data_IF_807529408156
#
_entry.id   IF_807529408156
#
_cell.length_a   1.000
_cell.length_b   1.000
_cell.length_c   1.000
_cell.angle_alpha   90.00
_cell.angle_beta   90.00
_cell.angle_gamma   90.00
#
_symmetry.space_group_name_H-M   'P 1'
#
loop_
_entity.id
_entity.type
_entity.pdbx_description
1 polymer ?
#
# COMPACT_ATOMS: atom_id res chain seq x y z
N UNK A 1 -11.91 -2.27 26.99
CA UNK A 1 -10.68 -1.99 26.12
C UNK A 1 -10.75 -3.00 24.77
N UNK A 2 -10.51 -2.51 23.38
CA UNK A 2 -10.80 -3.04 22.23
C UNK A 2 -9.42 -3.79 22.02
N UNK A 3 -9.27 -4.73 22.12
CA UNK A 3 -7.50 -5.11 21.39
C UNK A 3 -7.69 -5.31 19.61
N UNK A 4 -7.12 -3.78 19.31
CA UNK A 4 -6.88 -3.97 18.37
C UNK A 4 -5.73 -4.38 17.21
N UNK A 5 -5.51 -5.39 16.80
CA UNK A 5 -3.75 -5.72 15.53
C UNK A 5 -4.21 -5.30 14.07
N UNK A 6 -4.17 -4.34 13.65
CA UNK A 6 -4.53 -3.67 12.82
C UNK A 6 -3.54 -2.94 12.17
N UNK A 7 -2.92 -3.05 10.76
CA UNK A 7 -1.69 -2.75 10.41
C UNK A 7 -2.03 -1.22 10.29
N UNK A 8 -3.70 -0.79 9.62
CA UNK A 8 -4.06 0.73 9.50
C UNK A 8 -5.70 0.85 9.50
N UNK A 9 -6.21 1.51 10.02
CA UNK A 9 -7.71 1.66 9.18
C UNK A 9 -7.99 1.74 7.67
N UNK A 10 -6.84 2.38 6.99
CA UNK A 10 -7.07 2.32 5.78
C UNK A 10 -7.48 1.00 5.23
N UNK A 11 -7.26 -0.19 5.89
CA UNK A 11 -6.97 -1.88 5.58
C UNK A 11 -8.40 -2.19 5.39
N UNK A 12 -9.40 -1.54 6.38
CA UNK A 12 -10.80 -1.77 6.42
C UNK A 12 -11.55 -1.49 5.54
N UNK A 13 -11.46 -0.78 4.16
CA UNK A 13 -12.12 -0.24 2.98
C UNK A 13 -11.17 -1.12 1.60
N UNK A 14 -12.70 -1.39 0.73
CA UNK A 14 -12.16 -1.90 -0.45
C UNK A 14 -11.23 -3.30 -0.78
N UNK A 15 -10.14 -3.24 -1.29
CA UNK A 15 -9.54 -4.05 -1.20
C UNK A 15 -8.38 -4.22 -0.32
N UNK A 16 -8.04 -3.55 1.11
CA UNK A 16 -6.92 -3.15 1.96
C UNK A 16 -6.43 -1.94 1.10
N UNK A 17 -4.94 -2.01 2.12
CA UNK A 17 -4.24 -0.73 1.82
C UNK A 17 -3.36 -0.68 0.52
N UNK A 18 -3.32 0.24 -0.19
CA UNK A 18 -2.13 0.36 -1.38
C UNK A 18 -0.96 0.76 -1.22
N UNK A 19 -0.14 -0.27 -1.40
CA UNK A 19 1.45 -0.37 -1.93
C UNK A 19 2.10 1.05 -2.47
N UNK A 20 2.52 2.29 -2.32
CA UNK A 20 2.56 2.77 -2.68
C UNK A 20 4.60 3.17 -2.38
N UNK A 21 4.77 2.58 -1.63
CA UNK A 21 6.43 2.53 -0.70
C UNK A 21 7.39 1.77 -1.72
N UNK A 22 7.34 1.57 -3.03
CA UNK A 22 8.27 1.06 -4.26
C UNK A 22 9.57 1.72 -4.03
N UNK A 23 10.08 2.52 -3.99
CA UNK A 23 10.96 3.31 -4.36
C UNK A 23 11.60 4.15 -2.61
N UNK A 24 12.29 3.55 -1.69
CA UNK A 24 12.81 4.23 -0.97
C UNK A 24 13.14 5.92 -0.65
N UNK A 25 14.08 6.17 -1.84
CA UNK A 25 14.36 7.55 -2.59
C UNK A 25 13.38 8.45 -2.59
N UNK A 26 12.25 7.94 -3.40
CA UNK A 26 11.26 8.58 -3.88
C UNK A 26 10.18 9.00 -2.69
N UNK A 27 10.38 7.84 -1.42
CA UNK A 27 9.49 8.33 -0.43
C UNK A 27 10.09 9.28 0.52
N UNK A 28 11.48 9.18 0.59
CA UNK A 28 12.28 10.53 1.34
C UNK A 28 11.99 11.72 0.91
N UNK A 29 11.32 11.95 -0.33
CA UNK A 29 10.85 13.35 -1.06
C UNK A 29 9.49 13.56 -1.28
N UNK A 30 8.93 13.14 0.46
CA UNK A 30 7.56 13.21 0.80
C UNK A 30 6.43 12.47 -0.19
N UNK A 31 7.14 10.75 -0.30
CA UNK A 31 5.93 10.01 -1.04
C UNK A 31 6.33 10.59 -2.55
N UNK A 32 7.00 11.19 -3.27
CA UNK A 32 6.94 10.99 -4.29
C UNK A 32 6.93 10.10 -5.25
N UNK A 33 6.11 9.41 -6.63
CA UNK A 33 6.15 9.00 -7.08
C UNK A 33 6.91 9.01 -8.88
N UNK A 34 7.24 9.80 -8.95
CA UNK A 34 7.61 10.69 -10.49
C UNK A 34 9.17 10.89 -9.70
N UNK A 35 9.78 11.67 -8.86
CA UNK A 35 10.97 12.03 -8.82
C UNK A 35 11.74 11.29 -7.25
N UNK A 36 12.98 11.06 -7.36
CA UNK A 36 14.19 10.37 -5.97
C UNK A 36 15.15 11.13 -6.11
N UNK A 37 15.47 12.06 -6.68
CA UNK A 37 17.29 12.93 -6.59
C UNK A 37 18.17 12.18 -6.47
N UNK A 38 17.81 10.77 -7.02
CA UNK A 38 18.85 9.87 -7.36
C UNK A 38 20.06 10.70 -8.26
N UNK A 39 21.21 10.73 -8.33
CA UNK A 39 22.03 11.03 -9.35
C UNK A 39 21.99 10.41 -10.90
N UNK A 40 21.59 9.32 -10.90
CA UNK A 40 21.47 8.66 -12.35
C UNK A 40 19.91 9.30 -12.79
N UNK A 41 18.89 9.69 -11.50
CA UNK A 41 17.82 9.87 -11.90
C UNK A 41 17.09 8.85 -12.27
N UNK A 42 17.17 7.73 -12.00
CA UNK A 42 16.48 6.21 -11.68
C UNK A 42 15.46 6.25 -10.72
N UNK A 43 13.81 6.22 -11.09
CA UNK A 43 12.60 6.16 -10.56
C UNK A 43 12.26 4.68 -10.75
N UNK A 44 11.86 4.23 -9.16
CA UNK A 44 11.65 2.92 -9.72
C UNK A 44 10.26 2.86 -9.71
N UNK A 45 9.69 3.60 -8.93
CA UNK A 45 8.07 4.01 -9.12
C UNK A 45 7.60 4.34 -11.01
N UNK A 46 8.41 4.88 -11.52
CA UNK A 46 8.49 5.61 -12.73
C UNK A 46 8.99 5.25 -14.09
N UNK A 47 8.42 4.47 -14.79
CA UNK A 47 8.52 3.44 -15.78
C UNK A 47 10.06 3.94 -16.60
N UNK A 48 9.45 5.51 -17.15
CA UNK A 48 10.16 6.25 -18.67
C UNK A 48 11.40 6.70 -17.42
N UNK A 49 12.07 6.64 -16.17
CA UNK A 49 13.30 6.68 -16.35
C UNK A 49 14.39 5.87 -16.32
N UNK A 50 14.01 4.54 -16.32
CA UNK A 50 14.40 3.46 -16.02
C UNK A 50 15.52 3.12 -17.12
N UNK A 51 15.63 3.52 -18.61
CA UNK A 51 16.89 3.44 -19.21
C UNK A 51 17.83 4.51 -19.26
N UNK A 52 17.75 5.21 -17.76
CA UNK A 52 18.67 5.72 -17.64
C UNK A 52 19.85 4.89 -17.28
N UNK A 53 19.91 4.08 -16.58
CA UNK A 53 20.62 2.71 -16.07
C UNK A 53 20.73 2.30 -17.41
N UNK A 54 22.12 2.27 -17.58
CA UNK A 54 23.35 1.60 -18.55
C UNK A 54 23.46 0.01 -17.84
N UNK A 55 23.37 -0.68 -16.87
CA UNK A 55 23.11 -1.97 -15.71
C UNK A 55 22.59 -2.71 -15.94
N UNK A 56 22.35 -3.91 -15.69
CA UNK A 56 21.65 -4.99 -15.44
C UNK A 56 21.28 -4.68 -13.91
N UNK A 57 19.93 -3.99 -13.54
CA UNK A 57 20.05 -3.91 -11.83
C UNK A 57 18.85 -5.02 -11.06
N UNK A 58 19.04 -5.59 -10.05
CA UNK A 58 17.99 -6.05 -9.12
C UNK A 58 17.68 -5.07 -8.25
N UNK A 59 16.69 -4.79 -7.49
CA UNK A 59 16.23 -4.09 -7.00
C UNK A 59 15.34 -4.66 -6.01
N UNK A 60 15.04 -3.95 -4.46
CA UNK A 60 15.14 -5.03 -3.41
C UNK A 60 14.27 -3.96 -2.54
N UNK A 61 12.57 -3.64 -2.16
CA UNK A 61 12.40 -2.35 -1.51
C UNK A 61 11.60 -3.53 -0.31
N UNK A 62 12.02 -2.96 1.06
CA UNK A 62 11.34 -3.46 2.31
C UNK A 62 10.71 -2.25 3.16
N UNK A 63 9.52 -2.33 3.72
CA UNK A 63 9.02 -1.88 4.43
C UNK A 63 8.72 -2.35 6.25
N UNK A 64 8.85 -1.55 6.97
CA UNK A 64 8.50 -1.39 8.45
C UNK A 64 7.23 -0.53 9.13
N UNK A 65 6.65 -0.61 9.34
CA UNK A 65 5.44 0.08 9.71
C UNK A 65 5.24 0.10 11.03
N UNK A 66 5.22 1.52 11.90
CA UNK A 66 4.73 1.53 13.63
C UNK A 66 3.70 2.02 13.33
N UNK A 67 2.46 1.58 14.01
CA UNK A 67 1.05 2.57 13.73
C UNK A 67 0.50 2.49 15.31
N UNK A 68 0.30 3.79 15.85
CA UNK A 68 -0.33 3.87 17.30
C UNK A 68 -1.84 4.48 17.43
N UNK A 69 -2.36 3.95 17.55
CA UNK A 69 -3.97 4.28 18.19
C UNK A 69 -4.37 3.95 19.80
N UNK A 70 -4.95 5.06 20.26
CA UNK A 70 -4.96 4.68 21.38
C UNK A 70 -4.27 4.28 22.17
N UNK A 71 -2.68 4.50 22.38
CA UNK A 71 -2.13 4.41 22.96
C UNK A 71 -1.03 2.56 22.50
N UNK A 72 -2.34 2.17 21.62
CA UNK A 72 -1.69 0.77 21.30
C UNK A 72 -0.82 1.05 20.15
N UNK A 73 0.44 0.31 20.04
CA UNK A 73 1.17 0.25 19.36
C UNK A 73 1.33 -1.10 18.86
N UNK A 74 0.87 -0.98 17.24
CA UNK A 74 1.27 -2.40 16.22
C UNK A 74 2.58 -1.79 14.80
N UNK A 75 3.52 -3.11 15.16
CA UNK A 75 4.55 -3.23 14.38
C UNK A 75 4.21 -4.54 12.92
N UNK A 76 4.12 -3.88 11.46
CA UNK A 76 4.54 -4.72 10.53
C UNK A 76 5.99 -4.38 9.35
N UNK A 77 6.09 -5.40 8.84
CA UNK A 77 7.34 -6.07 8.28
C UNK A 77 6.61 -6.27 6.82
N UNK A 78 6.89 -5.86 5.67
CA UNK A 78 6.97 -6.41 4.55
C UNK A 78 7.49 -6.16 3.49
N UNK A 79 7.54 -6.68 2.54
CA UNK A 79 8.58 -6.40 1.46
C UNK A 79 7.77 -5.92 0.10
N UNK A 80 8.01 -4.91 -0.06
CA UNK A 80 6.68 -3.73 -0.73
C UNK A 80 7.33 -4.03 -2.02
N UNK A 81 8.57 -4.52 -2.66
CA UNK A 81 9.19 -4.72 -4.12
C UNK A 81 10.52 -5.34 -4.26
N UNK A 82 10.10 -6.45 -5.53
CA UNK A 82 11.54 -7.03 -6.29
C UNK A 82 11.49 -6.72 -7.47
N UNK A 83 12.08 -6.39 -8.38
CA UNK A 83 12.41 -5.64 -9.67
C UNK A 83 14.25 -6.31 -10.32
N UNK A 84 13.98 -6.84 -11.32
CA UNK A 84 14.67 -6.67 -12.06
C UNK A 84 14.70 -5.84 -13.69
N UNK A 85 15.59 -5.36 -13.89
CA UNK A 85 16.00 -4.46 -15.39
C UNK A 85 16.91 -4.45 -15.93
N UNK A 86 16.92 -4.33 -17.05
CA UNK A 86 18.07 -4.31 -17.94
C UNK A 86 17.92 -3.57 -19.17
N UNK A 87 19.25 -3.05 -19.63
CA UNK A 87 18.87 -1.88 -20.84
C UNK A 87 19.38 -3.44 -21.93
N UNK A 88 18.30 -3.28 -22.48
CA UNK A 88 18.65 -3.54 -24.30
C UNK A 88 19.31 -2.74 -25.71
N UNK A 89 19.10 -1.71 -25.39
CA UNK A 89 20.08 -0.51 -26.02
C UNK A 89 20.48 0.41 -25.29
N UNK A 90 21.09 1.55 -25.38
CA UNK A 90 21.76 2.50 -25.01
C UNK A 90 20.55 3.37 -24.44
N UNK A 91 19.16 3.58 -25.39
CA UNK A 91 18.06 4.50 -24.77
C UNK A 91 16.96 3.53 -24.30
N UNK A 92 16.84 2.58 -23.78
CA UNK A 92 16.05 1.31 -23.87
C UNK A 92 16.13 0.36 -23.11
N UNK A 93 15.46 0.41 -21.63
CA UNK A 93 15.61 -0.88 -20.67
C UNK A 93 13.69 -1.33 -20.57
N UNK A 94 14.27 -2.74 -20.30
CA UNK A 94 12.73 -3.66 -19.77
C UNK A 94 12.64 -3.95 -18.28
N UNK A 95 12.11 -3.92 -17.79
CA UNK A 95 12.04 -4.21 -16.25
C UNK A 95 10.88 -5.65 -15.67
N UNK A 96 11.22 -6.35 -14.92
CA UNK A 96 10.27 -7.22 -14.45
C UNK A 96 10.11 -7.23 -13.23
N UNK A 97 9.06 -6.82 -12.27
CA UNK A 97 9.05 -6.82 -11.14
C UNK A 97 7.70 -7.14 -10.49
N UNK A 98 8.02 -7.77 -8.70
CA UNK A 98 7.04 -7.98 -8.28
C UNK A 98 6.29 -7.06 -7.30
N UNK A 99 5.24 -6.78 -6.93
CA UNK A 99 4.93 -5.87 -5.73
C UNK A 99 3.70 -5.97 -5.46
N UNK A 100 3.34 -6.20 -4.24
CA UNK A 100 2.02 -5.87 -3.39
C UNK A 100 0.95 -5.18 -4.17
N UNK A 101 -0.10 -5.02 -4.57
CA UNK A 101 -1.15 -3.45 -5.10
C UNK A 101 -1.22 -3.30 -3.85
N UNK A 102 -2.59 -4.19 -3.28
CA UNK A 102 -3.10 -3.67 -2.18
C UNK A 102 -2.45 -5.00 -0.82
N UNK A 103 -2.33 -4.56 0.42
CA UNK A 103 -2.87 -5.58 1.56
C UNK A 103 -3.71 -5.06 2.60
N UNK A 104 -3.79 -6.21 3.09
CA UNK A 104 -5.03 -6.26 4.07
C UNK A 104 -4.41 -7.39 5.50
N UNK A 105 -4.09 -6.71 6.95
CA UNK A 105 -3.49 -7.59 7.34
C UNK A 105 -4.15 -7.13 8.82
N UNK A 106 -5.33 -7.57 9.30
CA UNK A 106 -6.21 -7.20 10.44
C UNK A 106 -6.41 -8.56 11.19
N UNK A 107 -6.45 -8.44 12.66
CA UNK A 107 -7.16 -9.11 13.55
C UNK A 107 -8.44 -8.16 14.60
N UNK A 108 -9.44 -8.15 14.50
CA UNK A 108 -10.42 -7.51 15.20
C UNK A 108 -11.48 -8.49 16.10
N UNK A 109 -11.56 -7.87 17.69
CA UNK A 109 -12.39 -8.83 18.06
C UNK A 109 -13.53 -7.89 19.23
N UNK A 110 -14.58 -7.80 18.81
CA UNK A 110 -15.68 -7.38 19.16
C UNK A 110 -15.56 -7.28 20.46
N UNK A 111 -15.55 -5.72 21.36
CA UNK A 111 -15.35 -5.65 22.73
C UNK A 111 -16.85 -6.18 23.30
N UNK A 112 -17.43 -5.57 22.81
CA UNK A 112 -19.08 -6.08 23.62
C UNK A 112 -19.77 -7.06 22.77
N UNK A 113 -20.83 -7.78 23.53
CA UNK A 113 -21.50 -8.86 23.23
C UNK A 113 -22.67 -8.19 22.69
N UNK A 114 -22.97 -9.25 21.14
CA UNK A 114 -24.15 -8.55 20.43
C UNK A 114 -25.14 -9.73 21.24
N UNK A 115 -26.93 -9.04 21.58
CA UNK A 115 -27.64 -9.70 21.88
C UNK A 115 -28.95 -10.10 21.22
N UNK A 116 -28.92 -11.45 21.24
CA UNK A 116 -30.76 -11.57 20.68
C UNK A 116 -31.01 -11.86 21.60
N UNK A 117 -32.68 -11.40 21.89
CA UNK A 117 -33.41 -11.50 22.91
C UNK A 117 -34.07 -12.84 22.81
N UNK A 118 -34.80 -13.70 23.77
CA UNK A 118 -35.24 -14.77 23.64
C UNK A 118 -36.44 -14.50 23.56
N UNK A 119 -37.17 -15.57 23.05
CA UNK A 119 -39.01 -15.70 23.30
C UNK A 119 -39.52 -16.82 23.86
N UNK A 120 -40.57 -16.78 24.13
CA UNK A 120 -41.51 -17.84 25.12
C UNK A 120 -40.68 -19.34 24.80
N UNK A 121 -39.79 -19.38 23.53
CA UNK A 121 -39.44 -21.05 23.39
C UNK A 121 -37.67 -21.20 23.11
N UNK A 122 -37.44 -19.99 22.94
CA UNK A 122 -35.90 -19.88 22.88
C UNK A 122 -35.22 -18.71 24.18
N UNK A 123 -34.18 -19.45 24.51
CA UNK A 123 -33.16 -18.23 25.57
C UNK A 123 -33.12 -17.31 24.70
N UNK A 124 -32.16 -16.67 25.51
CA UNK A 124 -31.41 -15.55 24.98
C UNK A 124 -30.13 -16.07 24.21
N UNK A 125 -29.60 -15.23 23.33
CA UNK A 125 -28.35 -15.74 22.93
C UNK A 125 -27.24 -14.35 22.85
N UNK A 126 -25.92 -14.55 23.79
CA UNK A 126 -25.27 -13.30 23.41
C UNK A 126 -24.10 -14.04 22.39
N UNK A 127 -23.82 -12.81 21.69
CA UNK A 127 -22.53 -13.08 20.37
C UNK A 127 -21.41 -12.76 20.46
N UNK A 128 -20.42 -13.27 20.34
CA UNK A 128 -19.45 -12.26 19.35
C UNK A 128 -18.52 -12.38 18.69
N UNK A 129 -18.25 -11.82 17.78
CA UNK A 129 -17.47 -11.75 16.50
C UNK A 129 -15.87 -11.31 16.49
N UNK A 130 -15.07 -12.49 15.70
CA UNK A 130 -13.91 -12.28 16.01
C UNK A 130 -14.05 -12.30 14.09
N UNK A 131 -12.81 -11.38 13.76
CA UNK A 131 -12.72 -10.95 12.63
C UNK A 131 -11.18 -11.37 12.19
N UNK A 132 -10.71 -12.11 11.16
CA UNK A 132 -9.14 -12.09 10.70
C UNK A 132 -8.82 -12.08 9.33
N UNK A 133 -8.78 -10.84 8.85
CA UNK A 133 -8.52 -10.85 7.11
C UNK A 133 -7.16 -10.41 7.41
N UNK A 134 -6.23 -11.40 6.02
CA UNK A 134 -5.28 -11.46 5.52
C UNK A 134 -5.10 -11.59 4.21
N UNK A 135 -4.18 -10.84 3.39
CA UNK A 135 -3.90 -10.99 1.92
C UNK A 135 -4.08 -10.01 1.45
N UNK A 136 -4.70 -10.14 0.30
CA UNK A 136 -4.39 -8.85 -1.01
C UNK A 136 -3.98 -8.93 -2.23
N UNK A 137 -4.06 -8.64 -3.06
CA UNK A 137 -3.92 -7.95 -4.82
C UNK A 137 -2.71 -8.07 -4.69
N UNK A 138 -1.63 -9.34 -5.39
CA UNK A 138 -0.39 -8.87 -5.72
C UNK A 138 -0.45 -8.52 -7.32
N UNK A 139 0.93 -7.91 -7.52
CA UNK A 139 1.46 -7.32 -9.00
C UNK A 139 2.49 -7.63 -9.95
N UNK A 140 2.37 -8.73 -10.62
CA UNK A 140 3.76 -8.90 -11.28
C UNK A 140 3.47 -8.03 -12.40
N UNK A 141 4.58 -7.59 -13.01
CA UNK A 141 4.63 -6.47 -13.84
C UNK A 141 5.49 -6.81 -14.98
N UNK A 142 5.53 -5.74 -16.46
CA UNK A 142 6.59 -6.09 -17.69
C UNK A 142 6.47 -4.38 -17.85
N UNK A 143 7.72 -3.86 -17.68
CA UNK A 143 8.11 -1.83 -17.72
C UNK A 143 8.62 -2.43 -19.21
N UNK A 144 8.86 -1.21 -19.47
CA UNK A 144 9.26 -0.65 -21.11
C UNK A 144 9.64 0.86 -20.79
N UNK A 145 10.94 0.96 -21.04
CA UNK A 145 11.25 2.70 -21.03
C UNK A 145 12.10 2.66 -22.09
N UNK A 146 12.14 4.34 -22.64
CA UNK A 146 12.59 5.02 -23.94
C UNK A 146 12.81 6.14 -23.51
N UNK A 147 14.44 6.23 -23.63
CA UNK A 147 14.60 8.18 -23.98
C UNK A 147 14.92 8.70 -25.20
N UNK A 148 14.11 8.49 -25.91
CA UNK A 148 14.53 8.49 -27.91
C UNK A 148 13.83 10.27 -28.39
N UNK A 149 13.19 10.49 -27.76
CA UNK A 149 12.25 11.45 -28.54
C UNK A 149 12.33 12.77 -28.02
N UNK A 150 13.33 13.22 -28.66
CA UNK A 150 13.67 14.56 -28.12
C UNK A 150 13.73 15.37 -27.09
N UNK A 151 14.14 15.49 -25.71
CA UNK A 151 14.54 15.10 -24.59
C UNK A 151 13.06 14.98 -23.50
N UNK A 152 12.18 13.74 -24.47
CA UNK A 152 11.10 13.18 -23.78
C UNK A 152 11.59 11.83 -23.04
N UNK A 153 11.16 11.60 -22.11
CA UNK A 153 11.35 10.05 -21.77
C UNK A 153 9.90 9.43 -21.80
N UNK A 154 9.76 8.21 -22.23
CA UNK A 154 8.47 7.47 -22.38
C UNK A 154 8.84 6.25 -21.57
N UNK A 155 7.65 5.49 -20.53
CA UNK A 155 7.34 4.24 -19.53
C UNK A 155 6.01 3.64 -20.25
N UNK A 156 5.93 2.88 -20.35
CA UNK A 156 5.10 1.40 -20.18
C UNK A 156 5.54 0.45 -18.95
N UNK A 157 4.18 0.41 -18.20
CA UNK A 157 4.25 -0.83 -17.16
C UNK A 157 2.82 -1.59 -17.69
N UNK A 158 2.80 -3.06 -17.62
CA UNK A 158 2.01 -3.94 -18.09
C UNK A 158 2.09 -4.49 -16.77
N UNK A 159 0.63 -4.61 -15.53
CA UNK A 159 0.55 -4.92 -14.18
C UNK A 159 -0.55 -6.08 -15.22
N UNK A 160 0.31 -7.18 -14.29
CA UNK A 160 -1.02 -8.68 -13.93
C UNK A 160 -1.42 -8.88 -12.59
N UNK A 161 -2.84 -8.40 -12.35
CA UNK A 161 -3.16 -8.70 -11.11
C UNK A 161 -3.53 -10.11 -10.47
N UNK A 162 -2.76 -10.44 -9.52
CA UNK A 162 -3.02 -11.90 -9.17
C UNK A 162 -3.34 -11.99 -7.39
N UNK A 163 -3.96 -12.89 -6.78
CA UNK A 163 -3.85 -13.41 -5.54
C UNK A 163 -4.68 -13.50 -4.83
N UNK A 164 -5.00 -13.95 -3.31
CA UNK A 164 -5.92 -13.74 -2.12
C UNK A 164 -6.41 -12.99 -1.11
N UNK A 165 -7.12 -12.89 -1.15
CA UNK A 165 -7.50 -12.68 0.33
C UNK A 165 -8.30 -13.41 1.20
N UNK A 166 -8.01 -13.92 2.26
CA UNK A 166 -8.37 -14.37 3.36
C UNK A 166 -9.53 -14.12 4.28
N UNK A 167 -10.34 -14.45 4.70
CA UNK A 167 -11.06 -13.63 5.89
C UNK A 167 -11.95 -15.20 6.76
N UNK A 168 -11.36 -15.15 8.15
CA UNK A 168 -12.01 -15.65 8.97
C UNK A 168 -13.04 -14.90 9.79
N UNK A 169 -13.96 -15.45 10.09
CA UNK A 169 -15.29 -14.80 10.74
C UNK A 169 -15.61 -15.66 11.90
N UNK A 170 -15.00 -15.70 13.11
CA UNK A 170 -15.23 -16.59 14.16
C UNK A 170 -16.17 -15.96 15.01
N UNK A 171 -18.00 -16.69 15.12
CA UNK A 171 -18.37 -16.24 15.61
C UNK A 171 -18.96 -16.77 16.97
N UNK A 172 -18.80 -16.85 18.03
CA UNK A 172 -18.75 -16.97 19.49
C UNK A 172 -20.11 -16.95 19.54
N UNK A 173 -20.69 -18.14 20.38
CA UNK A 173 -22.14 -17.82 20.96
C UNK A 173 -22.10 -18.28 22.46
N UNK A 174 -22.33 -17.59 23.22
CA UNK A 174 -22.91 -17.73 24.70
C UNK A 174 -24.35 -18.08 25.51
N UNK A 175 -24.31 -18.50 26.16
CA UNK A 175 -25.46 -19.03 26.78
C UNK A 175 -25.65 -17.99 27.95
N UNK A 176 -26.98 -17.84 28.19
CA UNK A 176 -27.32 -16.43 29.28
C UNK A 176 -27.41 -17.74 30.82
N UNK A 177 -27.32 -17.40 31.91
CA UNK A 177 -28.00 -17.37 32.50
C UNK A 177 -28.59 -16.61 33.62
N UNK A 178 -29.88 -16.44 33.69
CA UNK A 178 -30.87 -15.64 34.56
C UNK A 178 -30.40 -15.62 35.91
N UNK A 179 -30.38 -16.94 36.52
CA UNK A 179 -30.28 -17.27 37.95
C UNK A 179 -28.91 -16.67 38.23
N UNK A 180 -27.69 -16.16 37.91
CA UNK A 180 -26.86 -15.54 38.46
C UNK A 180 -26.89 -14.78 39.25
N UNK A 181 -26.31 -14.80 40.39
CA UNK A 181 -26.09 -13.91 41.92
C UNK A 181 -26.30 -12.22 41.71
N UNK A 182 -25.09 -12.04 40.13
CA UNK A 182 -25.21 -10.61 39.91
C UNK A 182 -25.74 -10.09 38.54
N UNK A 183 -26.96 -10.88 38.05
CA UNK A 183 -27.36 -10.37 36.67
C UNK A 183 -28.25 -9.32 37.31
N UNK A 184 -28.23 -7.79 36.53
CA UNK A 184 -28.83 -6.69 36.53
C UNK A 184 -29.59 -6.21 35.34
N UNK A 185 -30.96 -6.33 35.52
CA UNK A 185 -31.37 -6.07 34.11
C UNK A 185 -31.82 -4.53 34.22
N UNK A 186 -31.75 -4.07 33.42
CA UNK A 186 -31.83 -2.11 32.51
C UNK A 186 -33.28 -1.90 32.51
N UNK A 187 -33.84 -0.77 32.98
CA UNK A 187 -35.38 -0.54 32.94
C UNK A 187 -36.07 -0.84 31.30
N UNK A 188 -35.47 -1.28 30.38
CA UNK A 188 -35.34 -1.30 29.22
C UNK A 188 -35.89 -2.96 28.77
N UNK A 189 -35.26 -3.94 29.66
CA UNK A 189 -35.07 -5.49 29.74
C UNK A 189 -33.55 -5.74 28.93
N UNK A 190 -32.77 -4.94 28.49
CA UNK A 190 -31.31 -5.50 28.85
C UNK A 190 -30.67 -5.41 29.92
N UNK A 191 -28.91 -6.46 29.75
CA UNK A 191 -28.77 -6.20 30.92
C UNK A 191 -27.54 -5.61 30.96
N UNK A 192 -27.34 -5.03 32.47
CA UNK A 192 -26.35 -4.01 32.83
C UNK A 192 -24.69 -4.19 32.53
N UNK A 193 -24.92 -5.41 32.66
CA UNK A 193 -23.73 -6.21 32.89
C UNK A 193 -23.23 -7.88 32.28
N UNK A 194 -22.03 -7.99 32.15
CA UNK A 194 -21.82 -9.52 31.40
C UNK A 194 -21.58 -10.28 32.09
N UNK A 195 -22.00 -10.40 33.81
CA UNK A 195 -22.10 -11.26 34.66
C UNK A 195 -23.02 -12.67 34.49
N UNK A 196 -24.08 -12.40 33.74
CA UNK A 196 -24.64 -13.25 33.28
C UNK A 196 -24.15 -14.49 32.11
N UNK A 197 -23.02 -13.68 31.41
CA UNK A 197 -22.88 -14.43 30.43
C UNK A 197 -21.62 -15.74 30.77
N UNK A 198 -22.26 -16.99 30.38
CA UNK A 198 -21.56 -18.34 30.23
C UNK A 198 -19.53 -17.45 29.96
N UNK A 199 -18.57 -17.83 31.03
CA UNK A 199 -17.45 -17.76 31.06
C UNK A 199 -16.92 -18.08 29.68
N UNK A 200 -16.77 -19.22 28.74
CA UNK A 200 -16.70 -20.15 27.64
C UNK A 200 -18.10 -20.53 26.73
N UNK A 201 -17.80 -20.21 25.65
CA UNK A 201 -18.49 -20.21 24.57
C UNK A 201 -19.71 -21.57 24.53
N UNK A 202 -20.79 -21.73 24.31
CA UNK A 202 -21.64 -22.76 24.13
C UNK A 202 -21.31 -23.51 23.03
N UNK A 203 -21.09 -22.50 21.58
CA UNK A 203 -20.58 -22.92 20.24
C UNK A 203 -19.63 -22.20 19.55
N UNK A 204 -19.14 -22.18 18.43
CA UNK A 204 -18.56 -21.83 18.09
C UNK A 204 -18.75 -21.88 16.46
N UNK A 205 -18.73 -21.06 15.59
CA UNK A 205 -19.33 -21.11 14.04
C UNK A 205 -18.20 -20.73 13.56
N UNK A 206 -17.15 -20.61 12.24
CA UNK A 206 -16.14 -20.47 11.60
C UNK A 206 -16.63 -20.69 9.92
N UNK A 207 -16.72 -18.90 9.61
CA UNK A 207 -16.91 -19.40 8.48
C UNK A 207 -15.59 -18.44 7.57
N UNK A 208 -14.42 -19.02 6.64
CA UNK A 208 -13.89 -19.20 6.40
C UNK A 208 -14.15 -18.57 4.44
N UNK A 209 -13.72 -17.15 4.32
CA UNK A 209 -13.77 -16.70 2.87
C UNK A 209 -12.62 -16.70 1.91
N UNK A 210 -12.80 -16.92 1.12
CA UNK A 210 -11.20 -17.01 0.24
C UNK A 210 -11.87 -16.15 -0.98
N UNK A 211 -11.09 -14.60 -1.07
CA UNK A 211 -11.61 -14.00 -2.97
C UNK A 211 -10.37 -14.35 -3.53
N UNK A 212 -10.10 -14.77 -4.67
CA UNK A 212 -9.26 -15.09 -5.72
C UNK A 212 -9.35 -13.63 -6.46
N UNK A 213 -8.02 -13.14 -6.69
CA UNK A 213 -8.14 -11.86 -7.89
C UNK A 213 -7.76 -12.30 -9.07
N UNK A 214 -7.90 -11.88 -10.19
CA UNK A 214 -7.23 -12.08 -11.37
C UNK A 214 -7.90 -10.67 -11.82
N UNK A 215 -6.60 -9.94 -13.10
CA UNK A 215 -7.40 -8.80 -13.71
C UNK A 215 -5.68 -7.96 -13.77
N UNK A 216 -6.24 -7.06 -14.31
CA UNK A 216 -4.84 -6.57 -15.54
C UNK A 216 -4.90 -4.84 -15.29
N UNK A 217 -4.07 -4.05 -15.61
CA UNK A 217 -3.77 -2.78 -15.14
C UNK A 217 -2.59 -2.23 -16.58
N UNK A 218 -2.59 -1.17 -16.64
CA UNK A 218 -1.55 -0.30 -17.53
C UNK A 218 -0.96 1.09 -16.71
N UNK A 219 0.03 1.30 -16.47
CA UNK A 219 0.79 2.39 -16.38
C UNK A 219 1.88 2.91 -17.26
N UNK A 220 1.30 4.68 -17.96
CA UNK A 220 2.04 5.30 -18.99
C UNK A 220 2.51 6.51 -18.44
N UNK A 221 3.88 6.45 -18.25
CA UNK A 221 4.30 7.70 -17.70
C UNK A 221 5.20 8.29 -18.62
N UNK A 222 5.39 9.69 -18.48
CA UNK A 222 6.25 10.60 -19.78
C UNK A 222 7.15 11.98 -18.67
N UNK A 223 7.63 12.28 -19.28
CA UNK A 223 8.54 13.35 -18.81
C UNK A 223 9.72 13.98 -19.51
N UNK A 224 10.07 15.34 -19.35
CA UNK A 224 10.48 16.39 -20.45
C UNK A 224 11.55 17.13 -19.75
N UNK A 225 12.81 17.36 -19.86
CA UNK A 225 13.92 17.91 -19.23
C UNK A 225 14.30 18.84 -20.19
N UNK A 226 14.22 20.20 -19.92
CA UNK A 226 14.61 21.70 -19.86
C UNK A 226 15.63 22.24 -19.09
N UNK A 227 16.56 22.37 -19.43
CA UNK A 227 17.86 23.12 -19.06
C UNK A 227 17.67 22.50 -17.09
N UNK A 228 17.34 23.03 -15.84
CA UNK A 228 17.14 22.80 -15.03
C UNK A 228 15.47 22.64 -14.41
N UNK A 229 15.13 21.82 -15.36
CA UNK A 229 13.22 22.01 -14.98
C UNK A 229 13.09 20.48 -15.82
N UNK A 230 12.42 20.06 -15.16
CA UNK A 230 11.45 18.56 -15.70
C UNK A 230 10.23 18.40 -15.20
N UNK A 231 8.92 18.39 -15.94
CA UNK A 231 8.07 17.71 -15.94
C UNK A 231 7.46 16.46 -16.21
N UNK A 232 7.13 15.74 -15.58
CA UNK A 232 6.60 14.42 -15.65
C UNK A 232 5.05 14.00 -14.77
N UNK A 233 4.74 13.06 -15.63
CA UNK A 233 3.35 13.10 -15.92
C UNK A 233 3.00 11.56 -15.70
N UNK A 234 2.17 11.10 -15.19
CA UNK A 234 1.79 9.46 -15.06
C UNK A 234 0.68 9.28 -14.78
N UNK A 235 -0.07 8.03 -15.55
CA UNK A 235 -1.66 7.52 -15.80
C UNK A 235 -1.78 6.14 -15.81
N UNK A 236 -2.14 5.82 -14.62
CA UNK A 236 -2.90 4.24 -14.86
C UNK A 236 -4.25 4.29 -15.18
N UNK A 237 -4.38 2.97 -15.76
CA UNK A 237 -5.42 2.37 -16.75
C UNK A 237 -5.85 1.32 -15.67
N UNK A 238 -6.89 0.78 -14.75
CA UNK A 238 -7.24 -0.12 -14.41
C UNK A 238 -8.31 -1.21 -14.61
N UNK A 239 -7.91 -2.34 -14.74
CA UNK A 239 -9.33 -3.01 -15.52
C UNK A 239 -8.96 -4.00 -16.20
N UNK A 240 -9.40 -4.98 -17.28
CA UNK A 240 -10.25 -6.27 -15.87
C UNK A 240 -10.13 -6.42 -14.71
N UNK A 241 -10.90 -6.49 -13.95
CA UNK A 241 -10.62 -7.30 -12.63
C UNK A 241 -11.90 -8.24 -12.49
N UNK A 242 -11.56 -9.61 -12.04
CA UNK A 242 -11.93 -10.76 -11.34
C UNK A 242 -12.31 -10.95 -10.26
N UNK A 243 -13.40 -11.29 -9.18
CA UNK A 243 -13.27 -12.12 -8.04
C UNK A 243 -13.88 -13.48 -8.13
N UNK A 244 -12.89 -14.17 -7.51
CA UNK A 244 -13.70 -15.49 -7.17
C UNK A 244 -13.74 -15.19 -5.71
N UNK A 245 -14.81 -15.11 -5.20
CA UNK A 245 -15.64 -16.00 -3.51
C UNK A 245 -15.89 -17.30 -3.06
N UNK A 246 -15.00 -17.83 -2.64
CA UNK A 246 -15.20 -19.21 -2.11
C UNK A 246 -16.09 -19.03 -0.57
N UNK A 247 -17.14 -19.60 -0.08
CA UNK A 247 -17.37 -19.80 1.01
C UNK A 247 -17.24 -20.95 1.99
N UNK A 248 -16.49 -21.28 2.82
CA UNK A 248 -16.53 -22.65 4.07
C UNK A 248 -16.90 -22.32 4.93
N UNK A 249 -18.47 -23.13 5.28
CA UNK A 249 -18.86 -23.01 7.25
C UNK A 249 -18.46 -24.34 7.88
N UNK A 250 -17.67 -24.32 8.70
CA UNK A 250 -17.45 -25.51 9.28
C UNK A 250 -17.05 -26.58 8.68
N UNK A 251 -16.66 -26.41 7.97
CA UNK A 251 -15.75 -27.69 7.25
C UNK A 251 -16.85 -27.92 5.86
N UNK A 252 -18.49 -27.26 5.82
CA UNK A 252 -19.03 -27.56 4.40
C UNK A 252 -18.65 -26.71 3.84
N UNK A 253 -18.38 -26.80 2.50
CA UNK A 253 -18.50 -26.03 1.17
C UNK A 253 -19.78 -25.27 1.11
N UNK A 254 -19.75 -23.69 0.84
CA UNK A 254 -21.00 -22.93 0.51
C UNK A 254 -20.96 -23.12 -1.31
N UNK A 255 -21.49 -21.77 -1.27
CA UNK A 255 -21.64 -21.73 -2.99
C UNK A 255 -20.55 -20.48 -3.23
N UNK A 256 -20.00 -20.74 -4.63
CA UNK A 256 -18.45 -19.95 -4.87
C UNK A 256 -19.90 -18.70 -5.55
N UNK A 257 -19.34 -17.27 -5.18
CA UNK A 257 -19.89 -16.40 -5.87
C UNK A 257 -18.65 -15.60 -6.87
N UNK A 258 -18.84 -15.13 -7.97
CA UNK A 258 -18.20 -14.67 -8.82
C UNK A 258 -18.89 -13.07 -9.29
N UNK A 259 -17.84 -12.01 -9.29
CA UNK A 259 -17.65 -10.44 -9.70
C UNK A 259 -16.97 -10.25 -10.55
N UNK A 260 -16.93 -10.10 -11.95
CA UNK A 260 -16.15 -9.28 -12.65
C UNK A 260 -16.80 -7.80 -13.00
N UNK A 261 -15.44 -6.75 -13.81
CA UNK A 261 -15.44 -6.01 -13.86
C UNK A 261 -15.04 -5.78 -15.24
N UNK A 262 -15.55 -5.92 -16.59
CA UNK A 262 -14.99 -6.00 -18.12
C UNK A 262 -14.34 -4.83 -18.34
N UNK A 263 -14.50 -3.84 -17.66
CA UNK A 263 -14.62 -2.23 -18.34
C UNK A 263 -12.67 -1.82 -18.05
N UNK A 264 -11.90 -0.98 -18.55
CA UNK A 264 -11.56 -0.25 -18.29
C UNK A 264 -11.36 1.07 -17.88
N UNK A 265 -10.60 1.43 -16.62
CA UNK A 265 -11.12 3.11 -16.25
C UNK A 265 -9.97 3.46 -15.22
N UNK A 266 -9.79 5.05 -15.39
CA UNK A 266 -8.72 5.71 -15.11
C UNK A 266 -8.31 5.59 -13.21
N UNK A 267 -7.44 5.17 -13.25
CA UNK A 267 -7.36 4.26 -11.70
C UNK A 267 -6.41 5.88 -11.01
N UNK A 268 -5.84 6.19 -11.53
CA UNK A 268 -4.25 7.01 -11.25
C UNK A 268 -3.85 8.23 -11.91
N UNK A 269 -3.64 9.46 -11.71
CA UNK A 269 -2.89 10.63 -12.44
C UNK A 269 -2.28 11.15 -11.34
N UNK A 270 -1.42 11.39 -11.86
CA UNK A 270 0.01 12.21 -11.27
C UNK A 270 0.72 12.97 -12.09
N UNK A 271 1.17 14.37 -11.40
CA UNK A 271 1.95 15.32 -12.40
C UNK A 271 2.49 16.04 -11.34
N UNK A 272 4.03 16.18 -11.92
CA UNK A 272 5.03 16.54 -11.14
C UNK A 272 5.95 17.61 -11.69
N UNK A 273 6.59 18.47 -11.07
CA UNK A 273 7.51 19.58 -11.83
C UNK A 273 8.95 19.15 -10.31
N UNK A 274 10.26 19.51 -11.34
CA UNK A 274 10.84 19.30 -10.74
C UNK A 274 12.24 20.65 -10.84
N UNK A 275 12.58 21.14 -10.15
CA UNK A 275 13.58 22.34 -10.38
C UNK A 275 15.38 21.88 -10.00
N UNK A 276 16.12 22.09 -10.65
CA UNK A 276 17.34 21.83 -10.10
C UNK A 276 18.54 23.20 -9.94
N UNK A 277 18.38 23.80 -8.96
CA UNK A 277 19.37 25.38 -8.96
C UNK A 277 20.42 25.22 -9.13
N UNK A 278 21.19 24.01 -9.23
CA UNK A 278 22.67 23.93 -8.76
C UNK A 278 22.43 22.29 -8.88
N UNK A 279 23.44 21.74 -9.85
CA UNK A 279 24.09 20.56 -10.19
C UNK A 279 23.90 19.58 -9.13
N UNK A 280 23.36 18.43 -8.59
CA UNK A 280 22.78 17.70 -7.30
C UNK A 280 21.95 18.20 -6.54
N UNK A 281 21.47 19.59 -6.84
CA UNK A 281 20.15 20.23 -5.81
C UNK A 281 18.90 20.66 -6.05
N UNK A 282 18.20 19.91 -6.00
CA UNK A 282 16.67 20.51 -6.46
C UNK A 282 15.55 20.64 -5.49
N UNK A 283 14.48 21.38 -5.82
CA UNK A 283 13.36 21.10 -5.13
C UNK A 283 12.20 20.40 -6.26
N UNK A 284 11.19 19.92 -5.61
CA UNK A 284 10.37 18.56 -6.37
C UNK A 284 9.09 19.50 -5.82
N UNK A 285 7.65 19.66 -6.68
CA UNK A 285 6.48 19.60 -6.28
C UNK A 285 5.52 18.48 -6.97
N UNK A 286 4.85 17.57 -6.27
CA UNK A 286 3.62 16.55 -7.02
C UNK A 286 2.53 16.72 -6.68
N UNK A 287 1.65 16.37 -7.72
CA UNK A 287 0.24 15.99 -7.18
C UNK A 287 -0.14 14.87 -7.81
N UNK A 288 -1.05 14.60 -6.62
CA UNK A 288 -1.64 12.73 -7.36
C UNK A 288 -2.72 12.33 -7.06
N UNK A 289 -3.63 11.96 -7.53
CA UNK A 289 -5.00 11.63 -7.40
C UNK A 289 -5.24 10.15 -7.90
N UNK A 290 -5.93 9.40 -6.85
CA UNK A 290 -6.30 8.58 -7.03
C UNK A 290 -7.59 8.27 -7.02
N UNK A 291 -8.43 7.38 -7.94
CA UNK A 291 -9.56 7.10 -8.31
C UNK A 291 -10.12 5.92 -8.23
N UNK A 292 -11.81 5.84 -6.89
CA UNK A 292 -12.52 4.57 -6.85
C UNK A 292 -12.51 3.60 -8.09
N UNK A 293 -11.54 2.92 -8.92
CA UNK A 293 -11.91 2.51 -10.30
C UNK A 293 -13.01 1.23 -9.67
N UNK A 294 -12.92 0.71 -8.46
CA UNK A 294 -13.60 -0.53 -8.38
C UNK A 294 -14.67 -0.70 -7.44
N UNK A 295 -15.41 0.78 -7.53
CA UNK A 295 -16.24 0.98 -6.55
C UNK A 295 -17.67 0.75 -6.74
N UNK A 296 -18.28 -0.22 -7.84
CA UNK A 296 -19.40 -1.18 -7.49
C UNK A 296 -19.35 -3.22 -7.43
N UNK A 297 -18.14 -3.10 -6.68
CA UNK A 297 -17.56 -4.72 -6.18
C UNK A 297 -18.41 -4.28 -5.20
N UNK A 298 -19.22 -5.73 -4.78
CA UNK A 298 -20.43 -6.20 -3.70
C UNK A 298 -19.08 -6.49 -2.61
N UNK A 299 -18.11 -7.46 -3.33
CA UNK A 299 -17.21 -8.49 -2.68
C UNK A 299 -16.04 -7.84 -2.44
N UNK A 300 -16.26 -6.25 -1.55
CA UNK A 300 -15.11 -5.81 -0.64
C UNK A 300 -14.97 -5.67 0.56
N UNK A 301 -14.37 -5.44 1.09
CA UNK A 301 -14.04 -5.62 2.78
C UNK A 301 -15.29 -5.03 3.66
N UNK A 302 -15.54 -5.73 4.59
CA UNK A 302 -16.67 -5.14 5.05
C UNK A 302 -17.75 -4.49 4.00
N UNK A 303 -18.08 -4.87 2.58
CA UNK A 303 -18.46 -3.92 1.58
C UNK A 303 -18.77 -2.53 1.49
N UNK A 304 -17.36 -2.24 1.85
CA UNK A 304 -16.85 -0.72 1.68
C UNK A 304 -15.95 -0.17 0.62
N UNK A 305 -17.19 0.59 0.12
CA UNK A 305 -16.08 1.14 -1.28
C UNK A 305 -14.62 2.20 -1.18
N UNK A 306 -13.79 1.14 -2.20
CA UNK A 306 -12.95 1.56 -2.32
C UNK A 306 -12.93 3.45 -2.35
N UNK A 307 -12.00 3.88 -1.63
CA UNK A 307 -11.90 5.10 -1.27
C UNK A 307 -11.31 5.90 -2.86
N UNK A 308 -11.76 6.87 -2.91
CA UNK A 308 -10.68 8.10 -4.09
C UNK A 308 -9.60 8.64 -2.99
N UNK A 309 -8.51 9.80 -3.39
CA UNK A 309 -7.71 10.44 -2.71
C UNK A 309 -7.30 11.45 -3.80
N UNK A 310 -6.81 12.75 -2.80
CA UNK A 310 -6.16 13.49 -3.72
C UNK A 310 -4.76 14.04 -2.95
N UNK A 311 -3.68 13.75 -3.30
CA UNK A 311 -2.52 14.57 -2.20
C UNK A 311 -1.43 15.21 -3.22
N UNK A 312 -1.18 16.26 -2.23
CA UNK A 312 0.31 16.92 -2.54
C UNK A 312 1.69 16.97 -1.98
N UNK A 313 2.46 16.40 -2.75
CA UNK A 313 3.69 16.35 -2.02
C UNK A 313 5.12 17.11 -2.56
N UNK A 314 5.44 17.30 -2.19
CA UNK A 314 6.69 18.29 -2.02
C UNK A 314 8.65 17.72 -0.90
N UNK A 315 9.51 18.32 -1.98
CA UNK A 315 10.26 17.55 -1.50
C UNK A 315 11.71 18.56 -1.90
N UNK A 316 13.34 18.15 -1.27
CA UNK A 316 14.18 18.78 -1.37
C UNK A 316 14.84 17.60 -1.72
N UNK A 317 16.19 17.97 -1.89
CA UNK A 317 17.41 16.88 -2.47
C UNK A 317 18.85 17.68 -2.49
N UNK A 318 19.38 17.17 -2.09
CA UNK A 318 21.14 17.73 -2.04
C UNK A 318 22.11 16.66 -2.14
N UNK A 319 22.59 16.18 -3.50
CA UNK A 319 23.63 15.13 -3.80
C UNK A 319 24.88 15.74 -3.01
N UNK A 320 25.87 14.99 -3.06
CA UNK A 320 27.50 14.79 -2.26
C UNK A 320 28.61 14.13 -3.22
N UNK A 321 29.29 14.91 -3.72
CA UNK A 321 30.21 14.02 -4.88
C UNK A 321 31.60 13.13 -3.86
N UNK A 322 31.87 12.00 -3.52
CA UNK A 322 32.98 12.06 -3.39
C UNK A 322 33.76 12.45 -3.97
N UNK A 323 35.13 13.13 -3.16
CA UNK A 323 36.38 13.75 -4.25
C UNK A 323 37.07 12.69 -4.30
N UNK A 324 37.36 11.34 -3.47
CA UNK A 324 38.27 10.67 -3.93
C UNK A 324 37.81 9.18 -3.83
N UNK A 325 38.49 8.88 -5.17
CA UNK A 325 38.43 7.42 -6.20
C UNK A 325 38.47 6.47 -4.58
N UNK A 326 37.21 5.54 -4.03
CA UNK A 326 37.15 4.73 -2.83
C UNK A 326 35.32 4.39 -2.68
N UNK A 327 34.97 3.87 -1.56
CA UNK A 327 34.27 3.11 -0.75
C UNK A 327 32.74 3.53 -1.14
N UNK A 328 32.76 4.79 -1.43
CA UNK A 328 31.33 5.96 -1.77
C UNK A 328 31.61 6.51 -3.41
N UNK A 329 30.29 6.76 -3.61
CA UNK A 329 30.78 7.96 -5.06
C UNK A 329 29.53 9.04 -5.06
N UNK A 330 28.47 8.71 -4.13
CA UNK A 330 27.46 9.71 -3.97
C UNK A 330 26.71 9.35 -2.84
N UNK A 331 26.69 10.84 -2.26
CA UNK A 331 25.70 10.55 -0.60
C UNK A 331 24.55 11.38 -0.96
N UNK A 332 23.07 11.46 -1.11
CA UNK A 332 22.13 11.90 -1.22
C UNK A 332 21.14 11.83 0.27
N UNK A 333 21.47 13.16 0.86
CA UNK A 333 20.20 13.40 1.62
C UNK A 333 18.90 14.26 0.84
N UNK A 334 17.53 13.83 1.90
CA UNK A 334 16.36 13.98 1.22
C UNK A 334 15.71 14.64 2.33
N UNK A 335 14.66 15.79 2.33
CA UNK A 335 13.55 15.86 2.50
C UNK A 335 12.30 16.33 2.17
N UNK A 336 11.01 15.90 2.34
CA UNK A 336 10.08 16.16 2.15
C UNK A 336 8.62 16.59 2.84
N UNK A 337 7.77 16.46 2.93
CA UNK A 337 6.04 16.64 3.47
C UNK A 337 5.13 15.33 2.01
N UNK A 338 4.05 15.13 2.67
CA UNK A 338 3.12 14.67 2.14
C UNK A 338 1.88 15.35 2.63
N UNK A 339 0.40 15.74 1.86
CA UNK A 339 -0.79 15.88 2.60
C UNK A 339 -1.72 15.23 1.57
N UNK A 340 -2.36 14.37 2.22
CA UNK A 340 -3.33 13.56 1.51
C UNK A 340 -5.10 13.60 2.14
N UNK A 341 -5.72 13.90 1.44
CA UNK A 341 -7.26 13.57 1.99
C UNK A 341 -7.79 12.29 0.91
N UNK A 342 -8.23 11.56 2.10
CA UNK A 342 -8.96 9.68 1.55
C UNK A 342 -10.58 10.20 1.28
N UNK A 343 -10.89 10.36 0.83
CA UNK A 343 -12.84 10.11 0.58
C UNK A 343 -13.47 9.04 0.56
N UNK A 344 -13.99 8.48 1.85
CA UNK A 344 -14.72 7.77 1.76
C UNK A 344 -16.10 8.04 1.42
N UNK A 345 -17.47 6.79 1.73
CA UNK A 345 -18.86 7.43 0.74
C UNK A 345 -19.35 8.51 1.99
N UNK A 346 -18.95 7.76 3.81
CA UNK A 346 -19.70 8.22 4.38
C UNK A 346 -18.11 9.82 5.83
N UNK A 347 -17.07 9.88 5.29
CA UNK A 347 -16.01 9.77 5.74
C UNK A 347 -14.97 10.72 5.00
N UNK A 348 -14.05 11.41 5.90
CA UNK A 348 -13.11 11.72 5.41
C UNK A 348 -12.18 11.68 6.24
N UNK A 349 -10.56 10.98 5.81
CA UNK A 349 -9.26 10.85 6.59
C UNK A 349 -8.33 12.31 5.70
N UNK A 350 -7.96 12.97 6.35
CA UNK A 350 -6.78 13.45 6.62
C UNK A 350 -5.72 12.59 6.77
N UNK A 351 -4.84 12.56 5.84
CA UNK A 351 -3.49 11.76 6.27
C UNK A 351 -1.65 12.77 5.53
N UNK A 352 -1.20 13.43 6.79
CA UNK A 352 -0.06 14.87 6.54
C UNK A 352 1.34 13.64 7.28
N UNK A 353 1.88 14.40 6.51
CA UNK A 353 3.39 13.40 7.25
C UNK A 353 4.43 14.35 6.63
N UNK A 354 6.01 14.28 7.26
CA UNK A 354 7.50 14.45 6.70
C UNK A 354 7.93 13.42 6.70
N UNK A 355 9.05 13.37 5.99
CA UNK A 355 9.99 12.71 5.22
C UNK A 355 11.27 13.09 5.31
N UNK A 356 12.13 12.06 5.70
CA UNK A 356 13.68 12.23 5.49
C UNK A 356 13.97 11.24 4.91
N UNK A 357 15.07 11.61 3.73
CA UNK A 357 15.90 10.45 3.09
C UNK A 357 17.20 10.34 3.21
N UNK A 358 17.89 9.61 2.97
CA UNK A 358 19.37 9.10 2.87
C UNK A 358 19.33 8.29 1.86
N UNK A 359 20.33 8.36 0.77
CA UNK A 359 20.89 7.44 -0.30
C UNK A 359 22.45 7.37 -0.44
N UNK A 360 22.82 5.92 -0.52
CA UNK A 360 24.31 6.29 -0.69
C UNK A 360 24.52 5.17 -2.33
N UNK A 361 25.13 5.93 -2.91
CA UNK A 361 25.98 4.96 -4.17
C UNK A 361 27.24 4.66 -3.85
N UNK A 362 27.45 3.04 -3.95
CA UNK A 362 29.07 2.99 -3.81
C UNK A 362 29.51 2.19 -5.30
N UNK A 363 30.64 1.32 -4.95
CA UNK A 363 31.10 0.42 -6.03
C UNK A 363 31.05 1.27 -7.34
N UNK A 364 31.58 2.47 -7.74
CA UNK A 364 31.44 2.68 -8.94
C UNK A 364 30.17 3.11 -10.06
N UNK A 365 28.99 3.38 -8.32
CA UNK A 365 27.53 3.44 -8.74
C UNK A 365 27.26 2.35 -9.43
N UNK A 366 27.65 1.18 -9.06
CA UNK A 366 26.70 -0.13 -9.73
C UNK A 366 26.02 -0.62 -8.32
N UNK A 367 26.22 -0.30 -7.17
CA UNK A 367 25.48 0.02 -6.05
C UNK A 367 24.54 1.04 -5.81
N UNK A 368 23.79 0.76 -5.03
CA UNK A 368 22.83 2.09 -4.21
C UNK A 368 21.72 0.78 -3.45
N UNK A 369 22.17 1.67 -1.81
CA UNK A 369 21.73 1.49 -0.47
C UNK A 369 20.51 3.02 -0.68
N UNK A 370 19.21 2.70 -0.52
CA UNK A 370 18.08 3.76 -0.01
C UNK A 370 17.40 3.25 1.33
N UNK A 371 17.26 4.86 2.19
CA UNK A 371 16.72 4.70 3.46
C UNK A 371 15.87 5.58 3.98
N UNK A 372 14.27 5.87 3.63
CA UNK A 372 14.09 6.48 4.20
C UNK A 372 12.90 6.33 5.40
N UNK A 373 12.66 7.60 6.05
CA UNK A 373 11.80 7.30 7.21
C UNK A 373 10.44 8.88 6.57
N UNK A 374 9.46 8.31 7.64
CA UNK A 374 8.14 9.18 7.06
C UNK A 374 7.46 8.70 8.38
N UNK A 375 7.14 9.86 9.15
CA UNK A 375 6.34 10.38 10.46
C UNK A 375 5.16 11.13 9.63
N UNK A 376 4.14 10.24 10.10
CA UNK A 376 2.68 10.86 9.97
C UNK A 376 1.71 10.82 11.08
N UNK A 377 0.30 11.38 10.48
CA UNK A 377 -0.83 11.39 11.67
C UNK A 377 -1.98 11.05 10.72
N UNK A 378 -2.70 10.25 10.77
CA UNK A 378 -3.80 10.15 9.88
C UNK A 378 -5.53 10.61 10.93
N UNK A 379 -5.92 11.47 10.36
CA UNK A 379 -6.96 12.70 11.61
C UNK A 379 -8.41 11.91 10.08
N UNK A 380 -9.63 11.44 11.30
CA UNK A 380 -10.56 11.30 10.76
C UNK A 380 -11.68 12.24 11.03
N UNK A 381 -13.03 12.40 10.51
CA UNK A 381 -13.91 13.52 10.55
C UNK A 381 -15.11 11.94 11.53
N UNK A 382 -15.00 11.17 11.48
CA UNK A 382 -15.63 9.71 12.29
C UNK A 382 -15.69 9.78 13.33
N UNK A 383 -16.14 10.44 14.48
CA UNK A 383 -16.13 9.96 15.87
C UNK A 383 -15.77 8.57 16.14
N UNK A 384 -15.68 7.34 15.51
CA UNK A 384 -16.09 6.10 15.78
C UNK A 384 -14.53 5.68 15.39
N UNK A 385 -13.51 6.25 14.45
CA UNK A 385 -12.38 5.91 14.41
C UNK A 385 -11.10 6.76 15.47
N UNK A 386 -10.49 6.50 16.07
CA UNK A 386 -9.53 7.27 16.57
C UNK A 386 -8.43 7.82 15.59
N UNK A 387 -8.26 8.96 15.81
CA UNK A 387 -6.58 9.19 14.96
C UNK A 387 -5.80 8.15 15.42
N UNK A 388 -4.87 8.01 14.07
CA UNK A 388 -3.79 7.54 14.00
C UNK A 388 -2.12 8.06 13.75
N UNK A 389 -1.23 7.58 14.56
CA UNK A 389 -0.09 8.61 14.56
C UNK A 389 0.99 7.07 13.96
N UNK A 390 1.88 7.76 12.63
CA UNK A 390 2.80 6.60 12.37
C UNK A 390 3.88 6.64 12.58
N UNK A 391 5.30 6.01 11.97
CA UNK A 391 6.29 5.73 11.53
C UNK A 391 6.33 4.60 10.76
N UNK A 392 6.75 5.15 9.36
CA UNK A 392 7.58 4.00 8.29
C UNK A 392 9.01 4.10 7.76
N UNK A 393 9.74 3.07 7.85
CA UNK A 393 10.66 2.96 7.31
C UNK A 393 10.94 2.04 6.68
N UNK A 394 11.46 2.38 5.47
CA UNK A 394 11.98 1.79 3.87
C UNK A 394 13.12 2.05 3.60
N UNK A 395 13.41 0.43 3.61
CA UNK A 395 14.74 0.53 2.98
C UNK A 395 14.83 -0.29 1.60
N UNK A 396 15.67 0.32 0.51
CA UNK A 396 15.93 -0.29 -0.41
C UNK A 396 17.22 -0.59 -1.02
N UNK A 397 17.60 -1.88 -1.70
CA UNK A 397 19.27 -2.26 -1.96
C UNK A 397 18.93 -2.25 -3.81
N UNK A 398 20.06 -1.80 -4.46
CA UNK A 398 20.01 -2.25 -5.97
C UNK A 398 21.36 -2.68 -5.97
N UNK A 399 21.81 -3.84 -6.67
CA UNK A 399 22.84 -4.10 -7.53
C UNK A 399 22.80 -4.06 -8.82
N UNK A 400 23.59 -3.76 -9.38
CA UNK A 400 24.05 -3.62 -10.79
C UNK A 400 24.74 -3.91 -11.09
N UNK A 401 25.05 -4.62 -12.49
CA UNK A 401 26.50 -5.06 -13.24
C UNK A 401 26.28 -4.98 -15.05
N UNK A 402 27.18 -4.94 -15.67
CA UNK A 402 26.98 -5.08 -17.04
C UNK A 402 26.73 -6.57 -17.70
N UNK A 403 25.79 -6.53 -17.89
CA UNK A 403 25.26 -7.79 -18.47
C UNK A 403 24.80 -7.92 -20.18
N UNK A 404 25.17 -8.46 -20.77
CA UNK A 404 24.77 -9.12 -22.47
C UNK A 404 26.09 -7.81 -23.54
N UNK A 405 26.77 -7.62 -22.93
CA UNK A 405 27.72 -6.80 -23.79
C UNK A 405 28.31 -7.53 -24.68
N UNK A 406 27.88 -6.69 -26.09
CA UNK A 406 28.67 -7.50 -27.23
C UNK A 406 30.03 -7.63 -27.45
N UNK A 407 30.91 -7.85 -26.89
CA UNK A 407 32.36 -8.41 -26.39
C UNK A 407 33.07 -8.21 -28.21
N UNK A 408 33.27 -7.60 -29.15
CA UNK A 408 34.01 -7.27 -30.04
C UNK A 408 35.46 -8.27 -30.25
N UNK A 409 35.93 -9.52 -30.26
CA UNK A 409 36.85 -9.93 -30.38
C UNK A 409 37.46 -9.46 -31.12
N UNK A 410 38.92 -9.05 -30.58
CA UNK A 410 40.08 -7.93 -31.63
C UNK A 410 40.96 -8.78 -32.18
#
# INVERSE_FOLDING_TARGET
LMSFAYSSSLSFNGFGVENTRIDPAANGLGNSILFSGRPDGVVQSAMSTLHKSLLTKIHIANNFNQLSVLDVTNSMHAISSIDFSFPFRKTHSISIGLSPKTRTDFNISQPQFEFISGGEESDPIAMKHSYNYSGGISNLYVGLSSGYIDNVDIGLKWNILFGNLFADITTNTYTFNYNGDNCISDADGSYANDACIGSNPSSSSILNNTYNFNGHSFTFDGRSEIDSHEIAVSISIDGPLTVVKSIVNNSLSGEDDLESIDKFSIGNFSCGYKFEYQVGSGVIMELQKNLSTYNTFSNQLFQTNEPSSISIHGGVYRQFESSRMGFWNYLTLRGGFMLKQINYDAYSVQDNAVTIGFGLKFLNNTNEIDISLSSGIRRTEDEIYPDEKYINVNFGISSGDTWFKKIRRK
#
